data_IF_638728395331
#
_entry.id   IF_638728395331
#
_cell.length_a   1.000
_cell.length_b   1.000
_cell.length_c   1.000
_cell.angle_alpha   90.00
_cell.angle_beta   90.00
_cell.angle_gamma   90.00
#
_symmetry.space_group_name_H-M   'P 1'
#
loop_
_entity.id
_entity.type
_entity.pdbx_description
1 polymer ?
#
# COMPACT_ATOMS: atom_id res chain seq x y z
N UNK A 1 1.66 -1.56 -9.42
CA UNK A 1 2.08 -1.19 -10.65
C UNK A 1 1.53 -0.06 -11.37
N UNK A 2 2.40 1.11 -11.71
CA UNK A 2 1.31 2.05 -12.08
C UNK A 2 1.49 1.77 -13.75
N UNK A 3 0.26 2.71 -14.16
CA UNK A 3 0.50 3.07 -15.84
C UNK A 3 1.22 4.63 -15.89
N UNK A 4 1.80 4.53 -16.70
CA UNK A 4 2.74 5.90 -16.86
C UNK A 4 2.73 6.10 -18.55
N UNK A 5 2.94 7.61 -19.10
CA UNK A 5 3.22 8.01 -20.01
C UNK A 5 4.60 9.09 -19.83
N UNK A 6 5.80 8.66 -21.07
CA UNK A 6 5.91 9.70 -21.48
C UNK A 6 5.72 10.49 -22.03
N UNK A 7 5.88 12.23 -21.84
CA UNK A 7 5.46 13.08 -21.95
C UNK A 7 6.80 13.82 -23.22
N UNK A 8 6.66 14.56 -24.28
CA UNK A 8 7.64 14.89 -25.63
C UNK A 8 8.80 15.63 -24.61
N UNK A 9 9.05 15.59 -23.54
CA UNK A 9 9.75 16.38 -22.87
C UNK A 9 10.95 15.21 -22.48
N UNK A 10 10.40 14.09 -22.26
CA UNK A 10 10.86 13.02 -21.97
C UNK A 10 10.78 12.60 -20.28
N UNK A 11 10.17 13.46 -19.60
CA UNK A 11 9.40 13.43 -17.99
C UNK A 11 8.34 12.21 -18.14
N UNK A 12 8.37 11.36 -17.04
CA UNK A 12 7.41 10.28 -16.69
C UNK A 12 6.00 10.94 -15.82
N UNK A 13 5.01 10.28 -16.35
CA UNK A 13 3.86 10.90 -15.90
C UNK A 13 2.69 9.34 -15.75
N UNK A 14 2.54 9.44 -14.58
CA UNK A 14 1.22 8.66 -13.75
C UNK A 14 0.23 8.44 -14.28
N UNK A 15 -0.58 8.05 -15.22
CA UNK A 15 -2.11 7.88 -15.56
C UNK A 15 -2.90 7.42 -14.85
N UNK A 16 -2.11 6.20 -13.76
CA UNK A 16 -2.94 5.21 -13.26
C UNK A 16 -2.18 4.86 -11.90
N UNK A 17 -2.14 5.28 -10.80
CA UNK A 17 -1.70 5.09 -9.54
C UNK A 17 -2.68 4.04 -8.73
N UNK A 18 -3.05 3.16 -9.10
CA UNK A 18 -4.21 2.44 -8.21
C UNK A 18 -3.26 1.55 -7.09
N UNK A 19 -3.98 0.85 -5.76
CA UNK A 19 -2.69 0.26 -4.90
C UNK A 19 -3.22 -0.87 -5.20
N UNK A 20 -2.67 -2.20 -5.04
CA UNK A 20 -2.81 -4.05 -5.21
C UNK A 20 -2.88 -4.45 -3.93
N UNK A 21 -3.61 -5.40 -3.75
CA UNK A 21 -3.73 -6.12 -2.59
C UNK A 21 -2.57 -6.57 -2.33
N UNK A 22 -2.33 -5.91 -0.61
CA UNK A 22 -0.63 -6.22 0.22
C UNK A 22 -0.85 -7.38 0.84
N UNK A 23 -1.64 -8.27 1.13
CA UNK A 23 -1.85 -9.54 1.42
C UNK A 23 -0.58 -10.59 0.62
N UNK A 24 0.09 -10.27 -0.53
CA UNK A 24 0.65 -10.98 -1.08
C UNK A 24 2.87 -10.72 -0.65
N UNK A 25 2.57 -9.62 0.03
CA UNK A 25 3.81 -8.78 0.27
C UNK A 25 3.95 -9.27 2.19
N UNK A 26 2.81 -10.18 2.63
CA UNK A 26 3.46 -10.25 4.04
C UNK A 26 4.40 -11.18 4.07
N UNK A 27 4.51 -11.79 3.22
CA UNK A 27 5.97 -12.93 3.99
C UNK A 27 7.49 -12.21 3.94
N UNK A 28 7.60 -10.63 3.54
CA UNK A 28 8.65 -9.79 3.17
C UNK A 28 8.39 -8.19 4.16
N UNK A 29 7.15 -7.94 4.26
CA UNK A 29 7.13 -6.47 4.66
C UNK A 29 7.71 -6.13 6.18
N UNK A 30 7.60 -7.19 7.09
CA UNK A 30 7.99 -7.10 8.02
C UNK A 30 9.91 -6.79 8.09
N UNK A 31 10.19 -7.77 6.96
CA UNK A 31 11.93 -7.41 7.36
C UNK A 31 12.49 -6.26 6.55
N UNK A 32 11.56 -5.63 5.49
CA UNK A 32 11.82 -4.32 4.51
C UNK A 32 11.79 -3.28 5.45
N UNK A 33 10.82 -3.73 6.97
CA UNK A 33 10.55 -2.12 7.68
C UNK A 33 11.55 -2.18 8.65
N UNK A 34 11.98 -3.49 9.48
CA UNK A 34 13.04 -3.48 9.89
C UNK A 34 14.59 -3.34 9.76
N UNK A 35 14.57 -3.50 8.08
CA UNK A 35 15.82 -3.09 7.42
C UNK A 35 16.03 -2.20 7.54
N UNK A 36 14.94 -1.35 6.38
CA UNK A 36 15.21 -0.18 5.83
C UNK A 36 14.57 0.90 6.83
N UNK A 37 14.35 0.56 7.92
CA UNK A 37 13.53 1.79 8.86
C UNK A 37 12.40 2.89 8.17
N UNK A 38 12.16 1.39 7.54
CA UNK A 38 10.74 2.29 6.71
C UNK A 38 9.22 2.67 7.80
N UNK A 39 8.90 4.00 7.57
CA UNK A 39 7.68 4.42 8.44
C UNK A 39 6.13 4.34 8.31
N UNK A 40 6.32 4.06 6.53
CA UNK A 40 5.10 3.80 6.19
C UNK A 40 4.79 2.78 4.78
N UNK A 41 3.92 2.15 4.72
CA UNK A 41 3.36 1.10 3.37
C UNK A 41 2.03 1.90 3.46
N UNK A 42 1.83 1.96 1.89
CA UNK A 42 0.49 1.86 1.04
C UNK A 42 0.05 0.99 0.69
N UNK A 43 -1.54 0.49 0.64
CA UNK A 43 -1.94 -0.78 -0.05
C UNK A 43 -3.30 -0.21 -0.03
N UNK A 44 -3.77 -1.79 -0.71
CA UNK A 44 -4.90 -1.88 -0.22
C UNK A 44 -5.57 -3.74 0.31
N UNK A 45 -6.26 -3.66 1.01
CA UNK A 45 -6.66 -5.09 1.91
C UNK A 45 -6.27 -5.82 3.05
N UNK A 46 -5.19 -4.35 3.46
CA UNK A 46 -4.32 -4.82 4.42
C UNK A 46 -3.34 -5.73 4.16
N UNK A 47 -2.81 -5.83 5.43
CA UNK A 47 -1.84 -6.58 5.76
C UNK A 47 -1.92 -7.81 7.50
N UNK A 48 -0.99 -9.08 7.20
CA UNK A 48 -0.67 -9.49 8.32
C UNK A 48 -0.26 -9.36 9.78
N UNK A 49 -0.32 -10.40 10.67
CA UNK A 49 0.61 -10.31 11.60
C UNK A 49 1.49 -9.74 12.16
N UNK A 50 2.32 -10.14 11.00
CA UNK A 50 3.98 -10.10 10.51
C UNK A 50 4.26 -8.25 10.83
N UNK A 51 3.58 -7.92 9.63
CA UNK A 51 3.74 -6.83 9.19
C UNK A 51 3.52 -5.58 10.67
N UNK A 52 1.91 -5.90 11.36
CA UNK A 52 1.33 -5.69 12.57
C UNK A 52 2.53 -5.31 13.62
N UNK A 53 3.08 -6.27 13.74
CA UNK A 53 4.07 -6.25 14.78
C UNK A 53 5.24 -5.72 14.01
N UNK A 54 5.56 -5.74 12.97
CA UNK A 54 6.66 -4.54 12.41
C UNK A 54 6.62 -3.54 12.68
N UNK A 55 5.25 -2.95 12.62
CA UNK A 55 4.47 -1.39 12.19
C UNK A 55 5.02 -1.06 14.31
N UNK A 56 4.50 -2.40 15.23
CA UNK A 56 4.82 -1.87 16.68
C UNK A 56 5.92 -1.62 16.88
N UNK A 57 6.85 -2.59 16.74
CA UNK A 57 8.17 -2.54 17.35
C UNK A 57 9.20 -1.41 16.43
N UNK A 58 9.05 -1.26 15.52
CA UNK A 58 9.75 0.05 14.57
C UNK A 58 8.86 1.03 13.96
N UNK A 59 7.97 1.62 14.74
CA UNK A 59 7.03 3.34 14.57
C UNK A 59 6.73 3.23 13.27
N UNK A 60 6.18 2.23 12.22
CA UNK A 60 5.78 2.61 10.88
C UNK A 60 3.69 2.34 10.94
N UNK A 61 3.36 2.37 10.04
CA UNK A 61 2.37 2.27 9.53
C UNK A 61 1.21 1.92 8.53
N UNK A 62 0.70 1.03 8.35
CA UNK A 62 -0.05 1.00 6.95
C UNK A 62 -1.23 1.65 6.76
N UNK A 63 -1.33 2.47 5.10
CA UNK A 63 -1.95 3.04 5.22
C UNK A 63 -2.70 2.54 4.01
N UNK A 64 -4.14 2.24 3.68
CA UNK A 64 -4.85 2.23 3.16
C UNK A 64 -5.45 3.10 2.08
N UNK A 65 -5.00 2.86 0.56
CA UNK A 65 -5.69 3.79 -0.45
C UNK A 65 -6.96 3.10 -1.23
N UNK A 66 -7.58 4.08 -1.48
CA UNK A 66 -8.66 3.38 -2.08
C UNK A 66 -8.42 2.66 -3.23
N UNK A 67 -8.84 1.27 -3.21
CA UNK A 67 -9.28 0.44 -4.55
C UNK A 67 -10.13 1.50 -5.79
N UNK A 68 -9.85 0.97 -6.77
CA UNK A 68 -10.71 1.63 -8.20
C UNK A 68 -10.21 2.53 -8.55
N UNK A 69 -9.88 3.86 -7.55
CA UNK A 69 -9.95 5.51 -7.93
C UNK A 69 -8.21 6.00 -8.21
N UNK A 70 -8.05 4.72 -9.48
CA UNK A 70 -6.37 4.57 -10.31
C UNK A 70 -5.86 5.67 -10.30
N UNK A 71 -6.82 6.75 -11.44
CA UNK A 71 -6.62 7.88 -12.01
C UNK A 71 -6.73 8.74 -10.98
N UNK A 72 -7.60 8.81 -10.22
CA UNK A 72 -7.42 10.26 -9.28
C UNK A 72 -6.77 10.26 -7.92
N UNK A 73 -5.93 8.69 -7.47
CA UNK A 73 -4.91 9.01 -6.93
C UNK A 73 -3.11 9.28 -8.13
N UNK A 74 -3.60 8.83 -9.08
CA UNK A 74 -2.67 9.57 -9.89
C UNK A 74 -2.38 10.73 -10.21
N UNK A 75 -3.43 11.54 -9.92
CA UNK A 75 -3.71 13.31 -10.29
C UNK A 75 -2.45 13.90 -8.46
N UNK A 76 -2.35 13.01 -7.87
CA UNK A 76 -1.41 13.42 -6.31
C UNK A 76 -0.28 12.76 -6.79
N UNK A 77 0.17 12.46 -7.92
CA UNK A 77 1.83 12.38 -7.87
C UNK A 77 1.90 13.59 -8.73
N UNK A 78 2.72 14.62 -8.05
CA UNK A 78 3.25 15.74 -8.85
C UNK A 78 4.70 15.77 -9.56
N UNK A 79 5.18 14.62 -9.47
CA UNK A 79 6.78 14.61 -9.92
C UNK A 79 7.05 12.96 -10.19
N UNK A 80 7.61 12.49 -11.14
CA UNK A 80 8.36 11.25 -10.99
C UNK A 80 10.26 11.19 -10.71
N UNK A 81 10.69 11.60 -9.86
CA UNK A 81 12.55 11.87 -9.54
C UNK A 81 12.78 10.55 -10.11
N UNK A 82 12.99 9.34 -10.13
CA UNK A 82 13.64 8.51 -10.73
C UNK A 82 12.82 7.46 -11.09
N UNK A 83 13.46 6.19 -11.78
CA UNK A 83 12.58 4.76 -12.05
C UNK A 83 14.04 3.78 -11.91
N UNK A 84 13.97 2.77 -11.47
CA UNK A 84 14.88 1.71 -11.28
C UNK A 84 14.44 0.75 -11.75
N UNK A 85 15.28 -0.31 -12.07
CA UNK A 85 14.89 -1.34 -12.97
C UNK A 85 13.60 -1.72 -13.83
N UNK A 86 13.42 -0.66 -14.51
CA UNK A 86 12.46 -0.84 -15.74
C UNK A 86 12.74 -1.63 -16.48
N UNK A 87 14.00 -1.76 -17.23
CA UNK A 87 14.11 -3.03 -18.30
C UNK A 87 14.52 -3.89 -17.63
N UNK A 88 14.67 -4.70 -16.40
CA UNK A 88 14.64 -5.81 -15.41
C UNK A 88 12.91 -6.55 -15.13
N UNK A 89 12.00 -5.60 -14.91
CA UNK A 89 10.61 -5.68 -14.50
C UNK A 89 9.62 -5.47 -14.79
N UNK A 90 9.90 -4.22 -16.09
CA UNK A 90 9.00 -3.79 -16.85
C UNK A 90 8.12 -2.66 -15.82
N UNK A 91 7.50 -1.58 -16.27
CA UNK A 91 6.66 -0.61 -15.93
C UNK A 91 5.96 -1.22 -14.91
N UNK A 92 5.35 -1.89 -14.65
CA UNK A 92 4.19 -2.17 -13.62
C UNK A 92 5.05 -2.44 -12.06
N UNK A 93 6.22 -3.05 -12.25
CA UNK A 93 6.82 -4.18 -10.95
C UNK A 93 8.17 -3.17 -11.09
N UNK A 94 8.49 -1.70 -11.56
CA UNK A 94 9.50 -0.80 -11.41
C UNK A 94 9.65 0.11 -10.06
N UNK A 95 10.55 0.41 -9.23
CA UNK A 95 10.35 0.89 -8.63
C UNK A 95 10.60 2.66 -8.94
N UNK A 96 9.77 3.03 -8.82
CA UNK A 96 9.13 4.75 -9.02
C UNK A 96 9.03 5.51 -7.65
N UNK A 97 10.69 6.76 -8.16
CA UNK A 97 10.41 7.43 -6.83
C UNK A 97 9.63 8.58 -7.27
N UNK A 98 8.83 9.08 -6.60
CA UNK A 98 7.74 9.99 -6.88
C UNK A 98 7.36 11.30 -5.52
N UNK A 99 7.38 12.34 -6.17
CA UNK A 99 7.05 13.42 -5.36
C UNK A 99 5.11 12.89 -4.88
N UNK A 100 4.65 13.56 -3.54
CA UNK A 100 2.96 13.34 -3.93
C UNK A 100 2.62 14.42 -3.33
N UNK A 101 1.24 15.07 -3.60
CA UNK A 101 0.76 15.79 -2.96
C UNK A 101 -0.77 15.76 -2.33
N UNK A 102 -1.32 15.99 -1.30
CA UNK A 102 -2.51 15.52 -0.76
C UNK A 102 -3.14 14.11 -1.20
N UNK A 103 -2.02 12.96 -1.06
CA UNK A 103 -2.59 11.94 -1.57
C UNK A 103 -2.97 11.23 -0.62
N UNK A 104 -4.46 10.82 -0.95
CA UNK A 104 -5.20 10.27 -0.15
C UNK A 104 -5.21 8.68 0.31
N UNK A 105 -5.16 8.45 1.90
CA UNK A 105 -5.17 7.43 2.83
C UNK A 105 -5.71 7.45 4.06
N UNK A 106 -5.95 6.37 4.19
CA UNK A 106 -6.34 6.29 5.59
C UNK A 106 -5.24 5.11 6.70
N UNK A 107 -5.16 5.14 7.55
CA UNK A 107 -4.66 4.71 8.52
C UNK A 107 -5.34 3.67 9.04
N UNK A 108 -5.13 2.20 8.87
CA UNK A 108 -5.51 1.30 8.71
C UNK A 108 -5.39 -0.23 9.61
N UNK A 109 -3.63 -0.03 10.10
CA UNK A 109 -2.79 -0.35 11.35
C UNK A 109 -1.76 0.29 11.87
N UNK A 110 -1.75 0.61 13.03
CA UNK A 110 -1.10 1.51 13.54
C UNK A 110 0.10 1.10 14.32
N UNK A 111 0.78 1.64 14.58
CA UNK A 111 2.14 1.53 15.46
C UNK A 111 1.84 1.31 17.07
N UNK A 112 0.82 1.06 17.45
CA UNK A 112 0.61 0.37 18.71
C UNK A 112 -0.55 -0.93 18.80
N UNK A 113 -0.12 -1.68 17.27
CA UNK A 113 -0.78 -2.92 17.57
C UNK A 113 -2.52 -2.51 17.24
N UNK A 114 -2.72 -1.88 16.60
CA UNK A 114 -4.52 -1.62 16.16
C UNK A 114 -4.28 -2.16 14.47
N UNK A 115 -5.24 -2.61 14.62
CA UNK A 115 -5.83 -3.12 13.15
C UNK A 115 -7.48 -3.63 12.66
N UNK A 116 -7.70 -2.05 11.88
CA UNK A 116 -9.20 -2.18 11.25
C UNK A 116 -9.52 -3.65 10.34
N UNK A 117 -8.92 -3.90 10.21
CA UNK A 117 -9.00 -5.21 9.40
C UNK A 117 -9.37 -6.41 10.25
N UNK A 118 -8.28 -6.54 11.24
CA UNK A 118 -8.35 -7.38 12.17
C UNK A 118 -9.61 -7.76 13.38
N UNK A 119 -10.46 -6.30 13.70
CA UNK A 119 -11.38 -6.09 14.04
C UNK A 119 -12.56 -6.39 12.99
N UNK A 120 -12.66 -5.65 11.95
CA UNK A 120 -13.76 -6.24 11.07
C UNK A 120 -14.07 -7.85 10.65
N UNK A 121 -12.47 -8.50 10.70
CA UNK A 121 -13.16 -9.96 10.61
C UNK A 121 -13.57 -10.70 11.86
N UNK A 122 -12.62 -10.22 13.01
CA UNK A 122 -13.62 -10.95 14.11
C UNK A 122 -14.78 -10.56 14.16
N UNK A 123 -15.46 -9.00 13.83
CA UNK A 123 -16.27 -8.90 14.47
C UNK A 123 -17.73 -9.80 13.02
N UNK A 124 -17.12 -10.15 11.80
CA UNK A 124 -17.44 -10.89 10.94
C UNK A 124 -18.00 -12.16 10.88
N UNK A 125 -16.62 -13.09 11.64
CA UNK A 125 -16.89 -14.13 11.94
C UNK A 125 -17.83 -14.54 13.08
N UNK A 126 -18.00 -13.42 14.37
CA UNK A 126 -19.45 -14.11 15.17
C UNK A 126 -20.47 -13.70 14.56
N UNK A 127 -20.51 -13.20 13.69
CA UNK A 127 -22.04 -12.71 12.88
C UNK A 127 -21.86 -13.80 12.06
N UNK A 128 -20.85 -14.79 11.48
CA UNK A 128 -21.37 -15.63 10.60
C UNK A 128 -21.46 -17.13 11.55
N UNK A 129 -20.88 -17.08 12.65
CA UNK A 129 -20.97 -18.21 13.86
C UNK A 129 -22.53 -18.09 13.65
N UNK A 130 -23.14 -16.69 13.93
CA UNK A 130 -24.33 -16.61 14.37
C UNK A 130 -25.48 -17.44 13.09
N UNK A 131 -24.91 -16.66 12.28
CA UNK A 131 -26.10 -17.13 11.27
C UNK A 131 -26.20 -18.65 10.79
N UNK A 132 -25.19 -19.43 10.79
CA UNK A 132 -25.27 -20.70 10.66
C UNK A 132 -25.72 -21.43 11.58
N UNK A 133 -25.72 -21.21 13.28
CA UNK A 133 -26.35 -21.76 14.09
C UNK A 133 -28.02 -21.31 13.90
N UNK A 134 -28.34 -20.96 12.99
CA UNK A 134 -29.74 -21.16 12.74
C UNK A 134 -30.27 -21.98 11.91
#
# INVERSE_FOLDING_TARGET
GPVVRQREDGRWEFVAAGPTTSIREEPYEADVIAHFGLRGVIGKGGMGPRTLRACQEHGAVYFHAVGGAASLIADAVSEVVSVYKKEEFGVPEAFWVVRVEDFPVVVTMDSHGHSIHGEVEAVSKEALERLIAT
#
